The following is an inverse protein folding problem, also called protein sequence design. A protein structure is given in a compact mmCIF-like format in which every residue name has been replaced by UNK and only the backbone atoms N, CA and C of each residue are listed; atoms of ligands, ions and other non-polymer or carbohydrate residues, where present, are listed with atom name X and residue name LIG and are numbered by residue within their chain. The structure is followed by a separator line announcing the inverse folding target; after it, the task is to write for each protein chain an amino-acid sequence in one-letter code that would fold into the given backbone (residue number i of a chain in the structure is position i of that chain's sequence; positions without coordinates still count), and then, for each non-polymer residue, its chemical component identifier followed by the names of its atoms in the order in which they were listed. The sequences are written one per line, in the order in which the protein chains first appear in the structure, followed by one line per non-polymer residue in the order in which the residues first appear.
data_IF_985356889722
#
_entry.id   IF_985356889722
#
_cell.length_a   1.000
_cell.length_b   1.000
_cell.length_c   1.000
_cell.angle_alpha   90.00
_cell.angle_beta   90.00
_cell.angle_gamma   90.00
#
_symmetry.space_group_name_H-M   'P 1'
#
loop_
_entity.id
_entity.type
_entity.pdbx_description
1 polymer ?
#
# COMPACT_ATOMS: atom_id res chain seq x y z
N UNK A 1 -7.34 -4.26 -16.51
CA UNK A 1 -8.58 -4.36 -15.29
C UNK A 1 -7.75 -4.34 -13.92
N UNK A 2 -8.04 -3.42 -13.57
CA UNK A 2 -7.39 -3.30 -11.90
C UNK A 2 -7.97 -4.58 -11.02
N UNK A 3 -7.13 -5.20 -10.23
CA UNK A 3 -7.94 -6.02 -9.45
C UNK A 3 -8.51 -5.66 -7.93
N UNK A 4 -9.67 -6.13 -8.22
CA UNK A 4 -11.04 -5.80 -7.24
C UNK A 4 -11.08 -6.07 -5.79
N UNK A 5 -9.71 -6.01 -5.68
CA UNK A 5 -9.34 -5.76 -4.20
C UNK A 5 -8.60 -4.70 -3.74
N UNK A 6 -8.12 -3.58 -4.51
CA UNK A 6 -7.41 -2.60 -4.33
C UNK A 6 -8.70 -1.41 -3.77
N UNK A 7 -8.99 -0.78 -2.21
CA UNK A 7 -9.47 -0.02 -1.92
C UNK A 7 -8.97 1.62 -2.67
N UNK A 8 -10.24 2.19 -2.97
CA UNK A 8 -10.08 3.39 -3.75
C UNK A 8 -8.64 4.46 -3.43
N UNK A 9 -7.84 4.35 -2.38
CA UNK A 9 -7.11 5.08 -1.97
C UNK A 9 -5.88 4.15 -1.67
N UNK A 10 -5.65 3.21 -2.45
CA UNK A 10 -3.84 2.72 -2.83
C UNK A 10 -4.03 2.98 -4.27
N UNK A 11 -2.63 3.35 -3.92
CA UNK A 11 -1.27 3.87 -4.93
C UNK A 11 -0.46 2.81 -5.20
N UNK A 12 -0.63 2.42 -6.62
CA UNK A 12 0.16 1.39 -7.29
C UNK A 12 1.48 1.68 -7.92
N UNK A 13 2.79 1.10 -7.09
CA UNK A 13 4.07 1.25 -7.91
C UNK A 13 4.56 -0.20 -8.82
N UNK A 14 4.59 0.01 -9.78
CA UNK A 14 5.06 -0.97 -11.10
C UNK A 14 6.41 -1.97 -10.78
N UNK A 15 6.58 -2.77 -11.25
CA UNK A 15 8.04 -3.10 -11.23
C UNK A 15 9.28 -2.20 -11.43
N UNK A 16 9.08 -1.44 -12.56
CA UNK A 16 9.64 -0.34 -13.46
C UNK A 16 9.19 1.06 -12.74
N UNK A 17 8.67 1.27 -11.72
CA UNK A 17 8.61 2.47 -10.93
C UNK A 17 9.77 2.78 -10.08
N UNK A 18 10.34 3.72 -10.19
CA UNK A 18 11.72 4.26 -9.42
C UNK A 18 11.57 4.19 -7.76
N UNK A 19 10.84 3.88 -7.52
CA UNK A 19 10.72 3.74 -6.13
C UNK A 19 10.61 2.20 -5.80
N UNK A 20 11.10 1.14 -7.15
CA UNK A 20 11.30 0.12 -6.88
C UNK A 20 12.97 -0.12 -7.23
N UNK A 21 13.68 -0.63 -6.53
CA UNK A 21 15.05 -1.09 -6.44
C UNK A 21 15.41 -2.89 -6.75
N UNK A 22 15.95 -3.34 -7.34
CA UNK A 22 17.15 -4.76 -7.43
C UNK A 22 18.17 -5.17 -7.59
N UNK A 23 18.30 -6.28 -5.91
CA UNK A 23 19.79 -6.42 -6.04
C UNK A 23 20.01 -7.82 -5.68
N UNK A 24 21.49 -8.24 -6.28
CA UNK A 24 22.27 -7.37 -7.16
C UNK A 24 21.58 -8.07 -8.52
N UNK A 25 21.11 -6.38 -9.34
CA UNK A 25 20.56 -6.01 -10.44
C UNK A 25 20.22 -6.72 -11.65
N UNK A 26 21.83 -7.69 -11.79
CA UNK A 26 21.92 -8.76 -12.82
C UNK A 26 21.51 -10.20 -12.51
N UNK A 27 21.04 -10.11 -11.38
CA UNK A 27 20.28 -11.29 -11.10
C UNK A 27 18.64 -11.85 -11.45
N UNK A 28 18.11 -10.02 -11.43
CA UNK A 28 16.54 -10.10 -12.23
C UNK A 28 16.89 -10.11 -13.39
N UNK A 29 15.77 -10.83 -14.17
CA UNK A 29 15.38 -10.87 -15.27
C UNK A 29 14.17 -10.38 -15.26
N UNK A 30 13.92 -9.18 -16.62
CA UNK A 30 12.56 -9.28 -16.89
C UNK A 30 12.13 -10.23 -18.38
N UNK A 31 10.66 -10.45 -17.61
CA UNK A 31 9.62 -11.33 -18.28
C UNK A 31 8.37 -10.32 -18.90
N UNK A 32 7.88 -10.56 -20.00
CA UNK A 32 6.69 -10.00 -20.69
C UNK A 32 5.50 -10.74 -20.76
N UNK A 33 4.65 -10.44 -20.21
CA UNK A 33 3.25 -11.09 -20.60
C UNK A 33 3.37 -11.37 -22.04
N UNK A 34 2.42 -12.77 -22.24
CA UNK A 34 2.11 -13.36 -23.45
C UNK A 34 0.64 -12.67 -23.91
N UNK A 35 1.12 -13.02 -25.76
CA UNK A 35 -0.23 -12.72 -26.48
C UNK A 35 -0.37 -11.48 -26.42
N UNK A 36 -1.73 -10.47 -27.06
CA UNK A 36 -2.18 -9.39 -27.67
C UNK A 36 -2.27 -8.33 -26.51
N UNK A 37 -2.32 -9.01 -24.98
CA UNK A 37 -3.07 -8.37 -23.81
C UNK A 37 -1.70 -8.63 -22.63
N UNK A 38 -0.24 -8.02 -22.65
CA UNK A 38 1.00 -9.03 -21.53
C UNK A 38 0.03 -8.10 -20.02
N UNK A 39 -0.78 -7.24 -20.19
CA UNK A 39 -0.98 -6.41 -19.26
C UNK A 39 -1.85 -7.67 -18.30
N UNK A 40 -2.73 -8.69 -19.10
CA UNK A 40 -3.62 -9.54 -18.65
C UNK A 40 -2.52 -10.69 -17.78
N UNK A 41 -1.30 -10.50 -17.93
CA UNK A 41 -0.32 -11.80 -16.84
C UNK A 41 -0.08 -10.99 -15.77
N UNK A 42 0.90 -9.61 -16.29
CA UNK A 42 1.61 -8.73 -15.07
C UNK A 42 1.03 -7.13 -15.73
N UNK A 43 1.16 -6.68 -14.38
CA UNK A 43 0.54 -5.12 -14.39
C UNK A 43 1.54 -4.39 -15.40
N UNK A 44 1.53 -3.66 -16.13
CA UNK A 44 2.19 -2.89 -16.75
C UNK A 44 2.81 -3.65 -18.47
N UNK A 45 2.70 -4.52 -17.96
CA UNK A 45 2.91 -6.20 -18.95
C UNK A 45 4.21 -6.64 -18.73
N UNK A 46 5.07 -6.12 -17.69
CA UNK A 46 6.64 -6.73 -17.15
C UNK A 46 6.51 -7.25 -16.13
N UNK A 47 7.05 -8.55 -15.45
CA UNK A 47 7.31 -8.22 -14.11
C UNK A 47 9.19 -8.48 -14.03
N UNK A 48 9.33 -8.39 -12.79
CA UNK A 48 11.08 -8.98 -12.61
C UNK A 48 11.07 -9.81 -11.62
N UNK A 49 12.04 -11.02 -12.00
CA UNK A 49 11.97 -12.74 -11.35
C UNK A 49 13.39 -12.87 -11.02
N UNK A 50 14.03 -13.42 -10.08
CA UNK A 50 15.47 -13.80 -10.22
C UNK A 50 14.90 -15.35 -9.09
N UNK A 51 15.96 -16.25 -9.84
CA UNK A 51 15.92 -17.07 -8.93
C UNK A 51 17.56 -17.73 -8.37
N UNK A 52 17.85 -16.77 -7.79
CA UNK A 52 19.54 -16.58 -6.97
C UNK A 52 18.82 -16.12 -5.39
N UNK A 53 19.43 -17.08 -4.70
CA UNK A 53 19.17 -17.41 -3.01
C UNK A 53 19.85 -15.59 -2.79
N UNK A 54 19.23 -14.63 -1.89
CA UNK A 54 19.26 -13.58 -1.28
C UNK A 54 19.20 -12.39 -2.32
N UNK A 55 19.10 -12.84 -3.50
CA UNK A 55 18.26 -11.57 -4.14
C UNK A 55 17.60 -10.93 -3.74
N UNK A 56 17.16 -9.65 -3.97
CA UNK A 56 16.19 -8.86 -3.02
C UNK A 56 15.44 -7.70 -4.12
N UNK A 57 14.34 -7.60 -3.94
CA UNK A 57 13.52 -5.98 -4.33
C UNK A 57 13.44 -5.23 -3.08
N UNK A 58 14.01 -3.96 -3.12
CA UNK A 58 13.26 -2.79 -2.18
C UNK A 58 11.97 -2.20 -3.05
N UNK A 59 11.16 -1.60 -1.78
CA UNK A 59 10.16 -0.49 -2.32
C UNK A 59 10.33 0.97 -1.35
N UNK A 60 10.57 2.00 -1.84
CA UNK A 60 10.47 2.65 -1.00
C UNK A 60 9.33 3.51 -1.34
N UNK A 61 7.83 3.78 0.33
CA UNK A 61 6.78 4.44 0.06
C UNK A 61 6.67 5.69 0.74
N UNK A 62 5.62 6.13 0.90
CA UNK A 62 5.56 7.58 2.25
C UNK A 62 4.02 6.81 2.43
N UNK A 63 3.50 6.23 3.65
CA UNK A 63 1.79 5.81 3.65
C UNK A 63 2.05 5.19 5.60
N UNK A 64 0.40 4.80 4.99
CA UNK A 64 0.24 3.63 6.22
C UNK A 64 -0.49 2.38 5.94
N UNK A 65 -0.25 1.78 4.70
CA UNK A 65 -0.35 0.61 4.01
C UNK A 65 0.69 -0.04 3.10
N UNK A 66 1.26 -1.13 3.09
CA UNK A 66 1.91 -1.88 1.99
C UNK A 66 1.60 -2.79 1.41
N UNK A 67 1.40 -3.49 0.48
CA UNK A 67 1.59 -4.64 -0.24
C UNK A 67 1.94 -4.75 -1.60
N UNK A 68 2.13 -6.08 -1.65
CA UNK A 68 3.18 -6.91 -2.51
C UNK A 68 2.63 -7.95 -3.39
N UNK A 69 2.53 -7.83 -4.45
CA UNK A 69 1.71 -8.99 -5.37
C UNK A 69 3.27 -9.05 -6.76
N UNK A 70 2.97 -10.51 -7.08
CA UNK A 70 3.81 -11.38 -8.48
C UNK A 70 3.19 -12.28 -8.41
N UNK A 71 2.89 -13.11 -9.69
CA UNK A 71 2.34 -14.22 -9.88
C UNK A 71 2.83 -15.50 -8.89
N UNK A 72 2.25 -16.40 -8.79
CA UNK A 72 2.52 -18.02 -8.29
C UNK A 72 2.90 -18.78 -9.33
N UNK A 73 3.54 -19.71 -8.87
CA UNK A 73 3.80 -20.84 -10.03
C UNK A 73 4.83 -22.48 -9.42
N UNK A 74 4.68 -23.45 -10.21
CA UNK A 74 5.62 -24.38 -9.61
C UNK A 74 6.81 -24.60 -9.26
N UNK A 75 7.33 -23.35 -10.29
CA UNK A 75 8.64 -23.64 -9.81
C UNK A 75 9.11 -22.16 -8.77
N UNK A 76 8.44 -21.94 -8.19
CA UNK A 76 8.40 -20.58 -7.11
C UNK A 76 8.97 -21.19 -5.39
N UNK A 77 9.51 -20.30 -5.22
CA UNK A 77 9.81 -20.26 -3.67
C UNK A 77 9.53 -19.56 -2.96
N UNK A 78 10.26 -19.90 -1.27
CA UNK A 78 10.21 -19.16 -0.65
C UNK A 78 10.73 -17.67 -0.59
N UNK A 79 9.89 -17.10 0.10
CA UNK A 79 10.69 -15.60 0.54
C UNK A 79 9.93 -14.96 1.62
N UNK A 80 10.90 -14.06 2.02
CA UNK A 80 11.29 -13.24 3.12
C UNK A 80 10.61 -11.96 3.07
N UNK A 81 9.73 -11.43 3.72
CA UNK A 81 9.87 -9.82 4.03
C UNK A 81 10.07 -8.96 4.91
N UNK A 82 10.99 -7.80 4.84
CA UNK A 82 10.94 -6.91 6.14
C UNK A 82 10.38 -5.48 5.75
N UNK A 83 10.29 -5.04 6.96
CA UNK A 83 9.86 -3.52 6.94
C UNK A 83 10.76 -2.87 7.82
N UNK A 84 11.89 -1.45 6.81
CA UNK A 84 12.86 -1.11 8.03
C UNK A 84 13.52 -1.80 8.87
N UNK A 85 14.18 -2.82 8.01
CA UNK A 85 14.68 -3.74 8.69
C UNK A 85 14.65 -4.58 9.28
N UNK A 86 13.39 -4.76 9.27
CA UNK A 86 12.73 -5.53 10.77
C UNK A 86 11.83 -6.96 10.10
N UNK A 87 12.30 -7.92 10.01
CA UNK A 87 11.43 -9.17 9.08
C UNK A 87 10.10 -9.51 9.97
N UNK A 88 9.01 -8.79 9.20
CA UNK A 88 7.59 -9.41 9.43
C UNK A 88 6.46 -10.73 9.00
N UNK A 89 7.47 -11.24 7.87
CA UNK A 89 6.97 -12.12 7.78
C UNK A 89 7.62 -13.25 6.93
N UNK A 90 7.52 -14.86 6.44
CA UNK A 90 8.32 -15.70 5.48
C UNK A 90 7.34 -16.35 5.21
N UNK A 91 6.60 -16.53 3.55
CA UNK A 91 5.45 -17.05 3.18
C UNK A 91 6.59 -17.60 1.85
N UNK A 92 5.62 -18.47 1.01
CA UNK A 92 6.35 -18.87 -0.31
C UNK A 92 4.90 -18.37 -1.64
N UNK A 93 5.34 -18.03 -2.42
CA UNK A 93 4.94 -17.73 -4.33
C UNK A 93 4.90 -19.45 -4.80
N UNK A 94 4.97 -20.38 -4.03
CA UNK A 94 4.55 -21.94 -4.81
C UNK A 94 3.70 -21.95 -5.03
N UNK A 95 2.35 -22.11 -6.15
CA UNK A 95 1.35 -22.82 -6.71
C UNK A 95 1.35 -24.29 -7.82
N UNK A 96 0.40 -25.11 -7.38
CA UNK A 96 0.85 -26.10 -8.59
C UNK A 96 0.49 -25.63 -9.69
N UNK A 97 -0.30 -24.54 -9.97
CA UNK A 97 -0.91 -23.98 -11.17
C UNK A 97 -0.91 -22.82 -11.01
N UNK A 98 -0.13 -21.97 -12.32
CA UNK A 98 0.11 -20.85 -12.70
C UNK A 98 -1.05 -19.75 -12.23
N UNK A 99 -1.13 -19.04 -11.29
CA UNK A 99 -1.87 -17.37 -10.89
C UNK A 99 -1.02 -16.44 -11.10
N UNK A 100 -1.77 -15.27 -11.71
CA UNK A 100 -1.16 -14.16 -12.23
C UNK A 100 -1.65 -13.26 -10.77
N UNK A 101 -1.01 -11.63 -10.49
CA UNK A 101 -1.13 -10.77 -9.79
C UNK A 101 -1.48 -11.46 -8.81
N UNK A 102 -1.03 -12.15 -7.98
CA UNK A 102 -1.84 -12.16 -6.26
C UNK A 102 -1.17 -11.64 -5.67
N UNK A 103 -2.07 -11.02 -4.57
CA UNK A 103 -0.97 -10.23 -3.42
C UNK A 103 -0.66 -11.43 -2.07
N UNK A 104 0.61 -11.44 -2.24
CA UNK A 104 1.26 -12.31 -1.55
C UNK A 104 1.90 -11.64 -0.07
N UNK A 105 1.71 -10.63 0.14
CA UNK A 105 1.71 -9.76 1.56
C UNK A 105 1.28 -8.57 1.32
N UNK A 106 0.59 -8.23 2.23
CA UNK A 106 -0.07 -6.85 3.01
C UNK A 106 0.50 -6.68 4.42
N UNK A 107 0.39 -5.45 4.99
CA UNK A 107 0.33 -4.89 5.92
C UNK A 107 -0.42 -3.33 6.58
N UNK A 108 -0.74 -3.23 7.92
CA UNK A 108 -0.06 -1.76 7.72
C UNK A 108 1.05 -1.34 8.56
N UNK A 109 0.90 -0.26 8.41
CA UNK A 109 2.67 0.48 9.06
C UNK A 109 1.53 1.84 9.50
N UNK A 110 3.12 1.86 10.35
CA UNK A 110 3.22 3.60 10.93
C UNK A 110 2.72 4.29 9.93
N UNK A 111 2.26 5.70 10.24
CA UNK A 111 2.09 6.52 9.04
C UNK A 111 3.39 7.23 8.80
N UNK A 112 3.94 7.13 8.13
CA UNK A 112 5.31 7.38 7.76
C UNK A 112 5.99 6.94 6.54
N UNK A 113 7.56 7.36 5.94
CA UNK A 113 8.32 6.86 5.35
C UNK A 113 8.98 5.49 5.39
N UNK A 114 8.71 4.69 4.42
CA UNK A 114 9.18 2.74 5.13
C UNK A 114 10.35 2.61 3.51
N UNK A 115 10.29 1.40 4.05
CA UNK A 115 11.30 0.41 3.01
C UNK A 115 10.70 -0.74 3.34
N UNK A 116 10.13 -1.41 2.21
CA UNK A 116 9.70 -3.38 2.00
C UNK A 116 11.06 -3.19 1.80
N UNK A 117 11.42 -4.56 1.94
CA UNK A 117 12.26 -5.41 1.01
C UNK A 117 11.93 -6.89 1.18
N UNK A 118 11.32 -7.64 -0.37
CA UNK A 118 11.23 -8.79 -0.58
C UNK A 118 12.53 -9.69 -1.00
N UNK A 119 12.68 -10.64 -0.31
CA UNK A 119 13.97 -11.50 -0.11
C UNK A 119 13.66 -12.90 -0.58
N UNK A 120 14.47 -13.60 -1.97
CA UNK A 120 14.36 -14.58 -1.96
C UNK A 120 15.12 -15.95 -1.24
N UNK A 121 14.62 -16.77 -0.73
CA UNK A 121 15.15 -16.97 0.67
C UNK A 121 15.90 -18.46 -0.26
N UNK A 122 15.55 -18.62 -0.99
CA UNK A 122 15.94 -20.37 -1.94
C UNK A 122 16.21 -19.93 -3.47
N UNK A 123 17.03 -20.84 -3.90
CA UNK A 123 17.33 -21.16 -5.43
C UNK A 123 16.28 -21.31 -6.53
N UNK A 124 15.39 -21.22 -6.16
CA UNK A 124 13.74 -21.32 -6.80
C UNK A 124 13.58 -19.72 -7.32
N UNK A 125 12.03 -19.51 -7.97
CA UNK A 125 11.71 -18.64 -8.82
C UNK A 125 11.13 -17.39 -7.48
N UNK A 126 11.16 -16.02 -7.60
CA UNK A 126 10.73 -15.01 -6.56
C UNK A 126 10.82 -14.28 -7.57
N UNK A 127 9.34 -13.83 -8.39
CA UNK A 127 9.10 -12.74 -9.32
C UNK A 127 8.80 -11.40 -8.33
N UNK A 128 8.87 -10.06 -8.81
CA UNK A 128 7.71 -8.94 -8.16
C UNK A 128 7.46 -8.18 -9.46
N UNK A 129 5.91 -8.23 -9.10
CA UNK A 129 5.09 -8.02 -10.44
C UNK A 129 4.48 -6.14 -9.93
N UNK A 130 4.08 -6.12 -9.06
CA UNK A 130 3.51 -4.36 -8.14
C UNK A 130 3.59 -4.88 -7.45
N UNK A 131 3.82 -3.09 -6.42
CA UNK A 131 3.49 -3.22 -5.02
C UNK A 131 1.83 -1.80 -5.16
N UNK A 132 1.45 -2.21 -3.61
CA UNK A 132 0.52 -0.58 -3.10
C UNK A 132 0.62 -0.23 -2.30
N UNK A 133 0.28 0.71 -1.71
CA UNK A 133 0.57 1.32 -0.54
C UNK A 133 -0.63 2.37 -0.46
N UNK A 134 -1.18 2.76 0.84
CA UNK A 134 -2.04 4.19 1.25
C UNK A 134 -1.35 4.89 1.22
N UNK A 135 -1.19 6.10 0.33
CA UNK A 135 -0.64 7.75 0.86
C UNK A 135 -1.68 8.31 2.22
N UNK A 136 -2.59 7.91 2.05
CA UNK A 136 -3.13 8.73 3.34
C UNK A 136 -3.35 7.77 4.70
N UNK A 137 -3.08 9.08 6.07
CA UNK A 137 -3.82 8.48 6.56
C UNK A 137 -5.40 8.10 6.67
N UNK A 138 -5.62 6.62 6.94
CA UNK A 138 -7.13 6.43 7.07
C UNK A 138 -7.82 7.81 8.41
N UNK A 139 -8.52 8.63 7.99
CA UNK A 139 -9.07 9.66 8.70
C UNK A 139 -9.77 8.44 9.60
N UNK A 140 -9.28 7.84 10.63
CA UNK A 140 -9.67 6.96 11.58
C UNK A 140 -10.90 8.11 11.94
N UNK A 141 -12.35 7.78 11.59
CA UNK A 141 -13.40 9.07 12.08
C UNK A 141 -13.10 9.34 13.78
N UNK A 142 -12.25 10.40 13.90
CA UNK A 142 -12.47 11.51 14.83
C UNK A 142 -14.11 12.11 14.60
N UNK A 143 -14.58 11.38 15.03
CA UNK A 143 -16.34 11.11 14.65
C UNK A 143 -16.98 12.76 14.17
N UNK A 144 -17.99 12.41 13.17
CA UNK A 144 -18.11 13.47 12.60
C UNK A 144 -19.22 14.07 13.31
N UNK A 145 -19.14 15.12 13.55
CA UNK A 145 -20.00 15.76 14.95
C UNK A 145 -20.48 16.94 14.20
N UNK A 146 -20.90 16.31 13.32
CA UNK A 146 -21.43 17.65 12.46
C UNK A 146 -22.96 17.26 12.14
N UNK A 147 -23.40 16.08 12.80
CA UNK A 147 -24.65 15.36 12.70
C UNK A 147 -25.62 15.75 14.18
N UNK A 148 -24.79 16.79 14.71
CA UNK A 148 -25.72 16.62 16.25
C UNK A 148 -26.38 18.05 16.04
N UNK A 149 -28.00 18.03 15.32
CA UNK A 149 -28.46 18.96 15.06
C UNK A 149 -29.54 19.22 16.10
N UNK A 150 -28.96 20.30 17.11
CA UNK A 150 -29.75 20.18 18.43
C UNK A 150 -30.28 20.98 18.08
N UNK A 151 -32.22 20.99 17.68
CA UNK A 151 -33.11 21.82 18.21
C UNK A 151 -32.87 22.79 19.54
N UNK A 152 -32.37 24.38 19.08
CA UNK A 152 -31.93 24.80 20.01
C UNK A 152 -33.49 25.64 19.80
N UNK A 153 -34.38 25.24 20.83
CA UNK A 153 -35.48 26.42 20.97
C UNK A 153 -35.01 28.07 21.04
N UNK A 154 -35.63 28.52 20.52
CA UNK A 154 -34.88 30.18 20.96
C UNK A 154 -35.41 30.88 22.10
N UNK A 155 -34.38 31.16 23.25
CA UNK A 155 -34.35 31.31 24.29
C UNK A 155 -34.79 32.95 24.18
N UNK A 156 -35.94 33.58 24.47
CA UNK A 156 -36.28 35.09 24.71
C UNK A 156 -36.08 34.91 25.83
N UNK A 157 -34.63 36.60 25.58
CA UNK A 157 -34.27 37.18 27.29
C UNK A 157 -35.34 38.39 26.79
N UNK A 158 -35.60 39.11 27.74
CA UNK A 158 -36.57 40.37 27.67
C UNK A 158 -35.34 41.42 28.26
N UNK A 159 -35.40 42.66 28.08
CA UNK A 159 -34.29 43.58 27.67
C UNK A 159 -34.76 43.91 29.28
N UNK A 160 -33.65 43.96 30.03
CA UNK A 160 -33.39 44.71 30.68
C UNK A 160 -32.74 46.46 30.04
N UNK A 161 -33.31 47.30 30.43
CA UNK A 161 -32.37 48.76 30.22
C UNK A 161 -31.69 49.04 31.27
N UNK A 162 -30.61 49.03 30.81
CA UNK A 162 -29.83 49.70 32.19
C UNK A 162 -29.55 51.29 31.35
N UNK A 163 -30.32 52.55 32.28
CA UNK A 163 -29.28 54.04 31.92
C UNK A 163 -28.49 54.06 32.69
N UNK A 164 -27.18 54.21 32.39
CA UNK A 164 -25.98 55.10 33.68
C UNK A 164 -26.29 56.61 33.98
N UNK A 165 -26.56 57.10 35.28
CA UNK A 165 -26.60 58.15 35.37
C UNK A 165 -25.03 58.87 35.44
N UNK A 166 -25.07 60.24 34.84
CA UNK A 166 -24.26 61.22 35.48
C UNK A 166 -24.81 62.77 35.44
N UNK A 167 -24.78 63.45 36.39
CA UNK A 167 -24.87 64.96 36.84
C UNK A 167 -24.69 66.03 36.16
N UNK A 168 -25.75 66.79 36.78
CA UNK A 168 -25.13 68.23 36.98
C UNK A 168 -26.09 69.24 37.32
N UNK A 169 -25.76 70.22 38.17
CA UNK A 169 -26.79 71.29 38.99
C UNK A 169 -27.61 71.37 39.35
#
# INVERSE_FOLDING_TARGET
MIPMDLSSDEVIADDTDPAVAYYPIESWNIVQGEGDRPDEDYYGGLYRMTRNRSAYATFSFTGSHVAYYSDMNHDHGAFKVSIDDRTVATSSSYSPEWQRKHQLFNQSVEPGSHVLRITNMEDSVMGADFFAYAERYRDVLVADWSAMQIHAAPILYPRRTISQHCSSE
#
